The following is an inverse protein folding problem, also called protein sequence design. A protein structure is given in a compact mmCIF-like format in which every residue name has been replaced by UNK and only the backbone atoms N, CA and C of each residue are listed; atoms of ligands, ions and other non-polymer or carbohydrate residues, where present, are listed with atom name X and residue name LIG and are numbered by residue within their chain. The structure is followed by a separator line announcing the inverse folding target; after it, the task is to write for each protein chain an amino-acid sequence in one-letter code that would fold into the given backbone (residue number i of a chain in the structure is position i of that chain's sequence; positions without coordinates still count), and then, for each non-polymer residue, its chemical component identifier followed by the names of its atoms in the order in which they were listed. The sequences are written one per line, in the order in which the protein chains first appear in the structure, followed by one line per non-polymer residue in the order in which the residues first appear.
data_IF_435479193570
#
_entry.id   IF_435479193570
#
_cell.length_a   1.000
_cell.length_b   1.000
_cell.length_c   1.000
_cell.angle_alpha   90.00
_cell.angle_beta   90.00
_cell.angle_gamma   90.00
#
_symmetry.space_group_name_H-M   'P 1'
#
loop_
_entity.id
_entity.type
_entity.pdbx_description
1 polymer ?
#
# COMPACT_ATOMS: atom_id res chain seq x y z
N UNK A 1 -5.30 -17.08 3.38
CA UNK A 1 -6.22 -16.46 2.56
C UNK A 1 -7.25 -17.83 1.86
N UNK A 2 -8.11 -17.71 1.50
CA UNK A 2 -8.76 -18.73 1.19
C UNK A 2 -9.64 -18.49 -0.38
N UNK A 3 -9.21 -17.37 -0.56
CA UNK A 3 -10.13 -16.70 -2.20
C UNK A 3 -9.07 -15.62 -2.37
N UNK A 4 -8.73 -16.45 -4.44
CA UNK A 4 -8.23 -15.13 -5.24
C UNK A 4 -8.29 -13.80 -4.75
N UNK A 5 -7.55 -12.67 -4.85
CA UNK A 5 -7.49 -11.21 -4.77
C UNK A 5 -8.17 -11.02 -5.62
N UNK A 6 -9.37 -9.64 -5.88
CA UNK A 6 -9.76 -8.76 -6.67
C UNK A 6 -8.61 -7.80 -7.55
N UNK A 7 -7.87 -7.70 -6.84
CA UNK A 7 -7.01 -6.85 -7.55
C UNK A 7 -5.65 -7.55 -6.73
N UNK A 8 -4.05 -6.66 -7.46
CA UNK A 8 -3.14 -7.38 -6.82
C UNK A 8 -2.43 -5.59 -7.00
N UNK A 9 -1.17 -5.20 -5.57
CA UNK A 9 -0.74 -4.14 -5.63
C UNK A 9 0.80 -4.29 -5.96
N UNK A 10 1.31 -4.38 -6.55
CA UNK A 10 2.90 -4.53 -6.86
C UNK A 10 3.93 -3.28 -6.75
N UNK A 11 5.00 -3.48 -6.11
CA UNK A 11 6.25 -2.74 -6.10
C UNK A 11 7.47 -3.45 -6.53
N UNK A 12 8.11 -2.61 -7.38
CA UNK A 12 9.35 -2.97 -8.69
C UNK A 12 8.31 -4.30 -9.70
N UNK A 13 7.66 -3.59 -10.78
CA UNK A 13 7.26 -4.87 -11.84
C UNK A 13 8.40 -5.67 -12.55
N UNK A 14 9.78 -5.15 -12.39
CA UNK A 14 10.77 -5.57 -13.23
C UNK A 14 11.22 -6.97 -11.88
N UNK A 15 11.16 -6.36 -11.13
CA UNK A 15 11.97 -7.80 -10.38
C UNK A 15 11.17 -8.44 -9.92
N UNK A 16 9.27 -8.15 -9.83
CA UNK A 16 8.25 -9.23 -9.54
C UNK A 16 7.29 -9.50 -10.88
N UNK A 17 8.13 -9.73 -12.11
CA UNK A 17 7.51 -10.52 -13.35
C UNK A 17 6.77 -11.50 -13.32
N UNK A 18 7.20 -12.22 -11.94
CA UNK A 18 6.87 -13.53 -12.23
C UNK A 18 5.08 -13.62 -11.57
N UNK A 19 5.11 -12.30 -10.48
CA UNK A 19 4.23 -12.30 -9.82
C UNK A 19 2.73 -11.94 -11.23
N UNK A 20 3.46 -10.80 -11.60
CA UNK A 20 2.52 -10.05 -12.87
C UNK A 20 2.24 -10.55 -13.37
N UNK A 21 3.48 -12.03 -14.38
CA UNK A 21 2.81 -13.00 -15.19
C UNK A 21 1.12 -13.85 -14.88
N UNK A 22 1.67 -14.87 -13.33
CA UNK A 22 0.82 -15.52 -12.46
C UNK A 22 -0.49 -14.61 -12.58
N UNK A 23 -0.43 -13.13 -12.16
CA UNK A 23 -1.77 -12.29 -12.00
C UNK A 23 -2.61 -12.48 -13.32
N UNK A 24 -1.84 -11.77 -14.42
CA UNK A 24 -2.62 -11.88 -15.72
C UNK A 24 -3.09 -13.17 -16.25
N UNK A 25 -2.12 -14.48 -16.19
CA UNK A 25 -3.15 -15.68 -16.16
C UNK A 25 -4.41 -16.32 -15.56
N UNK A 26 -4.34 -15.63 -14.04
CA UNK A 26 -5.63 -15.83 -13.65
C UNK A 26 -6.64 -14.33 -13.58
N UNK A 27 -6.08 -13.54 -14.90
CA UNK A 27 -7.00 -12.49 -14.84
C UNK A 27 -7.62 -11.10 -13.64
N UNK A 28 -6.51 -11.41 -13.07
CA UNK A 28 -6.20 -10.49 -11.37
C UNK A 28 -5.78 -9.05 -11.97
N UNK A 29 -6.37 -8.12 -12.14
CA UNK A 29 -5.84 -6.71 -12.43
C UNK A 29 -5.08 -6.21 -11.20
N UNK A 30 -4.01 -5.93 -11.95
CA UNK A 30 -2.70 -5.55 -11.51
C UNK A 30 -2.39 -3.90 -11.22
N UNK A 31 -2.21 -3.29 -10.17
CA UNK A 31 -2.06 -2.18 -9.67
C UNK A 31 -0.45 -1.63 -9.14
N UNK A 32 0.37 -0.90 -10.16
CA UNK A 32 1.68 -1.08 -9.96
C UNK A 32 2.62 0.33 -9.66
N UNK A 33 3.58 0.72 -8.80
CA UNK A 33 4.70 1.52 -9.45
C UNK A 33 5.43 1.24 -10.42
N UNK A 34 5.71 2.43 -11.24
CA UNK A 34 6.51 1.63 -12.46
C UNK A 34 7.69 3.02 -12.55
N UNK A 35 9.04 2.70 -12.33
CA UNK A 35 10.17 3.45 -12.89
C UNK A 35 10.47 3.71 -14.35
N UNK A 36 11.45 4.11 -14.92
CA UNK A 36 12.14 4.40 -15.91
C UNK A 36 12.62 3.03 -16.45
N UNK A 37 13.01 2.25 -16.01
CA UNK A 37 13.21 0.86 -16.57
C UNK A 37 12.23 -0.11 -16.44
N UNK A 38 11.39 0.01 -16.26
CA UNK A 38 9.99 -1.23 -16.25
C UNK A 38 9.44 -1.11 -17.31
N UNK A 39 8.44 -1.78 -17.82
CA UNK A 39 7.48 -2.47 -19.50
C UNK A 39 6.19 -1.92 -18.41
N UNK A 40 5.56 -0.86 -18.71
CA UNK A 40 3.96 -0.17 -18.19
C UNK A 40 2.95 -1.34 -19.22
N UNK A 41 3.32 -1.93 -20.59
CA UNK A 41 2.85 -2.35 -21.25
C UNK A 41 1.92 -3.87 -20.47
N UNK A 42 2.51 -4.31 -19.60
CA UNK A 42 2.01 -5.46 -18.57
C UNK A 42 1.52 -5.53 -17.43
N UNK A 43 0.97 -4.12 -17.07
CA UNK A 43 0.60 -3.54 -15.73
C UNK A 43 -1.11 -2.59 -16.08
N UNK A 44 -1.91 -2.79 -15.89
CA UNK A 44 -3.32 -2.22 -15.69
C UNK A 44 -3.83 -0.82 -15.41
N UNK A 45 -3.33 -0.35 -13.93
CA UNK A 45 -2.74 0.36 -12.85
C UNK A 45 -1.85 1.44 -12.98
N UNK A 46 -0.91 1.97 -13.47
CA UNK A 46 0.34 2.75 -13.60
C UNK A 46 0.63 3.77 -12.35
N UNK A 47 1.41 3.39 -11.50
CA UNK A 47 1.71 4.55 -10.69
C UNK A 47 3.21 4.80 -11.35
N UNK A 48 3.64 5.83 -11.95
CA UNK A 48 4.79 6.64 -11.97
C UNK A 48 5.59 6.91 -10.83
N UNK A 49 6.55 6.62 -10.49
CA UNK A 49 6.93 6.84 -9.36
C UNK A 49 8.59 6.06 -9.54
N UNK A 50 9.34 6.95 -8.78
CA UNK A 50 11.01 6.03 -7.89
C UNK A 50 10.55 4.73 -6.97
N UNK A 51 10.41 3.49 -7.83
CA UNK A 51 10.84 2.56 -6.55
C UNK A 51 11.94 2.08 -6.00
N UNK A 52 13.11 2.36 -6.39
CA UNK A 52 14.46 2.43 -5.88
C UNK A 52 14.39 3.23 -4.64
N UNK A 53 13.43 4.04 -4.69
CA UNK A 53 13.54 4.84 -2.89
C UNK A 53 12.75 4.36 -2.10
N UNK A 54 13.15 4.14 -0.83
CA UNK A 54 12.45 3.86 0.33
C UNK A 54 11.28 4.44 0.64
N UNK A 55 11.65 5.90 0.61
CA UNK A 55 10.74 7.25 0.98
C UNK A 55 9.76 7.06 0.31
N UNK A 56 9.92 7.27 -1.46
CA UNK A 56 9.01 7.52 -2.15
C UNK A 56 7.70 5.80 -2.00
N UNK A 57 8.75 4.80 -1.62
CA UNK A 57 7.60 3.68 -1.71
C UNK A 57 6.73 3.45 -0.80
N UNK A 58 7.63 3.80 0.95
CA UNK A 58 6.40 4.03 1.80
C UNK A 58 5.58 5.38 1.65
N UNK A 59 5.75 6.60 0.85
CA UNK A 59 5.12 6.80 0.47
C UNK A 59 3.51 6.96 -0.17
N UNK A 60 3.71 6.44 -1.19
CA UNK A 60 3.00 5.66 -1.99
C UNK A 60 2.23 4.59 -1.69
N UNK A 61 2.86 3.61 -1.01
CA UNK A 61 2.31 2.48 0.05
C UNK A 61 1.50 3.00 1.16
N UNK A 62 2.01 3.49 1.86
CA UNK A 62 0.72 4.72 3.19
C UNK A 62 -0.60 5.47 2.53
N UNK A 63 0.11 6.31 1.55
CA UNK A 63 -0.86 6.73 0.94
C UNK A 63 -2.52 5.65 0.25
N UNK A 64 -1.52 4.39 -0.51
CA UNK A 64 -2.99 3.09 -0.87
C UNK A 64 -4.00 2.96 0.40
N UNK A 65 -2.93 2.73 1.22
CA UNK A 65 -3.32 2.09 2.70
C UNK A 65 -3.99 2.98 3.00
N UNK A 66 -4.14 4.15 3.23
CA UNK A 66 -4.86 5.20 3.41
C UNK A 66 -6.35 5.31 2.73
N UNK A 67 -6.12 5.08 1.31
CA UNK A 67 -7.51 5.25 0.36
C UNK A 67 -8.09 4.39 0.21
N UNK A 68 -7.32 2.73 0.50
CA UNK A 68 -8.30 1.56 0.77
C UNK A 68 -9.36 1.64 2.25
N UNK A 69 -8.75 2.08 3.31
CA UNK A 69 -9.43 2.25 4.48
C UNK A 69 -10.44 3.14 4.63
N UNK A 70 -10.14 4.09 4.14
CA UNK A 70 -11.37 5.19 3.90
C UNK A 70 -12.01 4.72 2.10
N UNK A 71 -11.82 4.12 1.20
CA UNK A 71 -12.71 3.33 0.94
C UNK A 71 -13.56 2.08 1.09
N UNK A 72 -12.78 1.79 2.07
CA UNK A 72 -13.56 0.49 2.83
C UNK A 72 -14.89 1.02 3.41
N UNK A 73 -14.59 2.09 4.32
CA UNK A 73 -15.35 3.27 5.50
C UNK A 73 -16.52 3.80 4.94
N UNK A 74 -16.18 4.51 3.72
CA UNK A 74 -16.69 4.92 2.86
C UNK A 74 -17.97 4.40 1.97
N UNK A 75 -17.71 3.14 1.81
CA UNK A 75 -18.72 1.90 1.65
C UNK A 75 -19.73 1.32 2.66
N UNK A 76 -19.37 1.87 4.25
CA UNK A 76 -19.95 1.28 4.96
C UNK A 76 -20.91 2.46 4.99
N UNK A 77 -20.88 3.91 5.44
CA UNK A 77 -21.85 4.66 5.04
C UNK A 77 -22.87 4.72 3.83
N UNK A 78 -22.50 4.49 2.91
CA UNK A 78 -23.15 4.54 1.64
C UNK A 78 -24.33 3.09 1.77
N UNK A 79 -23.82 2.08 2.59
CA UNK A 79 -25.57 0.99 3.50
C UNK A 79 -25.94 1.37 4.62
N UNK A 80 -25.27 2.04 5.32
CA UNK A 80 -26.34 2.47 6.22
C UNK A 80 -26.83 3.81 5.93
N UNK A 81 -28.36 4.43 5.46
CA UNK A 81 -29.40 5.07 6.07
C UNK A 81 -30.19 5.04 5.38
N UNK A 82 -31.24 4.53 6.75
CA UNK A 82 -31.24 5.08 8.28
C UNK A 82 -31.29 4.17 8.91
N UNK A 83 -30.87 4.05 10.36
CA UNK A 83 -31.97 3.89 11.53
C UNK A 83 -30.97 4.44 13.29
N UNK A 84 -31.73 5.79 13.81
CA UNK A 84 -31.15 5.72 14.75
C UNK A 84 -30.07 6.72 14.83
N UNK A 85 -30.21 7.76 15.60
CA UNK A 85 -29.40 8.66 16.71
C UNK A 85 -28.72 8.26 17.64
N UNK A 86 -27.60 9.33 17.86
CA UNK A 86 -27.13 9.11 19.33
C UNK A 86 -25.71 9.63 19.69
N UNK A 87 -25.32 10.83 19.71
CA UNK A 87 -24.73 11.24 21.66
C UNK A 87 -22.96 11.33 21.16
N UNK A 88 -22.40 12.22 21.95
CA UNK A 88 -21.49 12.95 21.56
C UNK A 88 -19.86 12.65 22.23
N UNK A 89 -19.12 13.14 22.24
CA UNK A 89 -17.67 13.19 22.54
C UNK A 89 -16.57 11.99 23.21
N UNK A 90 -15.39 12.48 22.74
CA UNK A 90 -14.06 11.89 22.91
C UNK A 90 -13.23 11.58 21.95
N UNK A 91 -12.03 12.23 22.65
CA UNK A 91 -10.68 12.65 22.24
C UNK A 91 -9.97 11.82 21.28
N UNK A 92 -9.77 11.88 20.29
CA UNK A 92 -10.11 10.49 19.80
C UNK A 92 -8.18 10.00 19.67
N UNK A 93 -8.20 8.47 20.14
CA UNK A 93 -6.93 7.59 19.85
C UNK A 93 -5.90 7.84 18.99
N UNK A 94 -6.83 8.50 17.97
CA UNK A 94 -6.24 8.75 16.91
C UNK A 94 -4.88 9.21 16.53
N UNK A 95 -4.67 10.01 17.57
CA UNK A 95 -3.65 11.16 17.65
C UNK A 95 -2.53 10.54 18.07
N UNK A 96 -2.47 10.17 19.40
CA UNK A 96 -1.36 9.06 19.93
C UNK A 96 -1.06 7.81 19.12
N UNK A 97 -1.55 7.30 18.29
CA UNK A 97 -1.09 5.78 17.54
C UNK A 97 -0.46 6.92 16.24
N UNK A 98 -0.69 7.95 15.96
CA UNK A 98 0.26 8.48 14.70
C UNK A 98 1.85 8.84 14.71
N UNK A 99 1.89 9.07 16.57
CA UNK A 99 3.21 9.48 16.82
C UNK A 99 3.96 8.05 17.23
N UNK A 100 3.79 6.92 17.86
CA UNK A 100 4.03 5.76 17.74
C UNK A 100 4.13 4.94 16.55
N UNK A 101 3.64 5.36 15.36
CA UNK A 101 3.91 4.91 13.65
C UNK A 101 4.80 5.78 13.47
N UNK A 102 5.32 6.74 13.42
CA UNK A 102 6.21 7.39 13.02
C UNK A 102 7.38 7.13 13.76
N UNK A 103 7.63 6.52 14.95
CA UNK A 103 8.92 6.28 15.34
C UNK A 103 9.05 4.96 15.22
N UNK A 104 8.12 3.81 14.94
CA UNK A 104 8.12 2.22 14.65
C UNK A 104 8.82 2.76 12.72
N UNK A 105 8.20 3.04 11.88
CA UNK A 105 9.05 3.50 10.85
C UNK A 105 10.13 3.98 10.86
N UNK A 106 10.52 4.77 11.44
CA UNK A 106 12.51 5.56 11.44
C UNK A 106 12.74 4.31 11.91
N UNK A 107 12.60 3.27 13.52
CA UNK A 107 13.54 2.30 13.19
C UNK A 107 13.47 1.45 12.41
N UNK A 108 12.54 0.66 11.62
CA UNK A 108 12.26 -0.16 10.39
C UNK A 108 13.56 0.09 9.71
N UNK A 109 13.41 1.51 8.89
CA UNK A 109 13.93 2.12 8.21
C UNK A 109 15.45 2.08 8.52
N UNK A 110 16.18 2.37 9.66
CA UNK A 110 17.56 2.53 9.87
C UNK A 110 17.84 0.83 10.24
N UNK A 111 17.08 0.28 10.78
CA UNK A 111 17.70 -1.40 10.60
C UNK A 111 18.19 -1.71 9.70
N UNK A 112 16.91 -1.51 8.04
CA UNK A 112 17.03 -2.45 7.06
C UNK A 112 18.64 -1.79 6.30
N UNK A 113 18.51 -0.43 6.72
CA UNK A 113 19.68 0.24 5.87
C UNK A 113 21.14 -0.31 6.73
N UNK A 114 21.12 -0.60 7.98
CA UNK A 114 22.41 -1.23 8.53
C UNK A 114 22.70 -2.51 7.88
N UNK A 115 21.45 -3.46 7.81
CA UNK A 115 21.21 -4.69 7.32
C UNK A 115 21.85 -4.56 5.58
N UNK A 116 21.32 -4.11 4.70
CA UNK A 116 21.94 -4.14 3.37
C UNK A 116 23.46 -3.30 3.16
N UNK A 117 24.34 -2.74 4.06
CA UNK A 117 25.51 -2.32 4.57
C UNK A 117 26.28 -3.87 4.73
N UNK A 118 25.72 -4.69 5.64
CA UNK A 118 26.57 -5.78 5.97
C UNK A 118 26.86 -6.50 5.06
N UNK A 119 25.36 -6.86 4.58
CA UNK A 119 25.71 -7.87 3.02
C UNK A 119 26.22 -7.48 1.97
N UNK A 120 26.82 -5.86 1.74
CA UNK A 120 27.74 -5.14 0.72
C UNK A 120 29.49 -5.86 1.28
N UNK A 121 29.45 -6.05 2.74
CA UNK A 121 31.06 -6.03 2.54
C UNK A 121 31.43 -7.64 2.50
#
# INVERSE_FOLDING_TARGET
MTKLPEVMYVIDPRKEEIAIKEANDLGIPVVSIVDTNCDPDVIDWIIPANDDAIRAVMLITAKMSDAFIEGREGRTDAVQAPASAGSAEGIPEEIANKLDAEEKYSEIASNLVEEEEEEKK
#
